data_IF_157598546424
#
_entry.id   IF_157598546424
#
_cell.length_a   1.000
_cell.length_b   1.000
_cell.length_c   1.000
_cell.angle_alpha   90.00
_cell.angle_beta   90.00
_cell.angle_gamma   90.00
#
_symmetry.space_group_name_H-M   'P 1'
#
loop_
_entity.id
_entity.type
_entity.pdbx_description
1 polymer ?
#
# COMPACT_ATOMS: atom_id res chain seq x y z
N UNK A 1 -12.62 -27.85 -31.47
CA UNK A 1 -12.97 -26.70 -30.53
C UNK A 1 -14.12 -25.55 -31.24
N UNK A 2 -15.24 -25.73 -31.14
CA UNK A 2 -16.00 -24.75 -31.58
C UNK A 2 -16.47 -23.43 -31.16
N UNK A 3 -15.99 -21.98 -31.92
CA UNK A 3 -16.37 -20.69 -31.15
C UNK A 3 -18.15 -20.31 -31.08
N UNK A 4 -18.42 -20.26 -29.98
CA UNK A 4 -19.91 -19.84 -29.53
C UNK A 4 -20.01 -18.51 -29.14
N UNK A 5 -20.83 -17.90 -28.93
CA UNK A 5 -21.30 -16.93 -27.96
C UNK A 5 -21.56 -17.19 -26.65
N UNK A 6 -21.36 -16.79 -25.71
CA UNK A 6 -21.29 -16.52 -24.63
C UNK A 6 -22.98 -15.78 -23.51
N UNK A 7 -23.69 -16.31 -22.73
CA UNK A 7 -24.90 -16.10 -22.46
C UNK A 7 -24.39 -14.79 -21.30
N UNK A 8 -25.61 -13.46 -21.55
CA UNK A 8 -25.24 -12.19 -20.46
C UNK A 8 -24.84 -12.83 -19.34
N UNK A 9 -25.19 -14.02 -18.51
CA UNK A 9 -24.80 -13.90 -17.26
C UNK A 9 -23.47 -14.31 -17.31
N UNK A 10 -23.03 -15.10 -17.83
CA UNK A 10 -21.65 -15.44 -17.88
C UNK A 10 -20.63 -14.52 -18.45
N UNK A 11 -21.15 -14.00 -19.21
CA UNK A 11 -20.53 -12.45 -19.64
C UNK A 11 -20.28 -11.33 -18.70
N UNK A 12 -21.53 -11.31 -17.63
CA UNK A 12 -21.74 -10.44 -16.29
C UNK A 12 -20.68 -10.72 -15.29
N UNK A 13 -20.61 -12.89 -15.38
CA UNK A 13 -19.44 -12.85 -14.11
C UNK A 13 -18.04 -12.69 -14.34
N UNK A 14 -17.98 -12.85 -15.96
CA UNK A 14 -16.13 -13.06 -16.20
C UNK A 14 -15.87 -11.07 -15.95
N UNK A 15 -16.69 -10.32 -16.53
CA UNK A 15 -16.10 -8.76 -16.43
C UNK A 15 -16.42 -8.21 -14.84
N UNK A 16 -17.43 -8.98 -13.99
CA UNK A 16 -17.32 -8.98 -12.86
C UNK A 16 -16.21 -9.19 -11.95
N UNK A 17 -15.55 -9.81 -12.82
CA UNK A 17 -14.08 -10.43 -11.96
C UNK A 17 -12.88 -9.60 -12.57
N UNK A 18 -13.19 -8.90 -13.59
CA UNK A 18 -11.87 -7.75 -13.77
C UNK A 18 -11.88 -6.67 -12.60
N UNK A 19 -13.51 -6.21 -12.69
CA UNK A 19 -13.91 -5.16 -11.57
C UNK A 19 -13.72 -5.48 -10.16
N UNK A 20 -14.35 -6.40 -9.91
CA UNK A 20 -14.32 -6.50 -8.52
C UNK A 20 -14.20 -8.44 -8.04
N UNK A 21 -11.99 -7.87 -7.64
CA UNK A 21 -11.44 -8.94 -7.58
C UNK A 21 -11.74 -9.36 -5.97
N UNK A 22 -12.19 -8.57 -4.93
CA UNK A 22 -12.19 -8.63 -3.40
C UNK A 22 -13.23 -7.86 -2.96
N UNK A 23 -14.13 -7.93 -1.59
CA UNK A 23 -14.50 -7.28 -1.25
C UNK A 23 -14.35 -5.62 -0.61
N UNK A 24 -12.69 -5.17 -0.86
CA UNK A 24 -12.79 -4.14 -0.95
C UNK A 24 -12.37 -3.24 -2.14
N UNK A 25 -12.57 -3.96 -3.31
CA UNK A 25 -12.65 -3.55 -4.26
C UNK A 25 -14.28 -2.80 -4.47
N UNK A 26 -14.96 -3.79 -3.91
CA UNK A 26 -16.34 -3.25 -4.22
C UNK A 26 -16.42 -1.77 -3.22
N UNK A 27 -16.20 -2.11 -1.97
CA UNK A 27 -16.17 -0.84 -0.93
C UNK A 27 -15.57 0.73 -1.66
N UNK A 28 -14.21 0.46 -2.08
CA UNK A 28 -13.79 1.78 -3.07
C UNK A 28 -14.21 2.28 -4.37
N UNK A 29 -15.11 1.10 -5.06
CA UNK A 29 -15.88 1.94 -6.08
C UNK A 29 -17.34 2.63 -5.17
N UNK A 30 -17.76 1.88 -4.67
CA UNK A 30 -18.82 1.91 -4.18
C UNK A 30 -18.61 3.42 -3.09
N UNK A 31 -17.39 3.79 -2.38
CA UNK A 31 -17.29 4.93 -1.89
C UNK A 31 -16.80 6.08 -2.83
N UNK A 32 -15.99 6.12 -3.69
CA UNK A 32 -15.98 6.77 -5.03
C UNK A 32 -17.26 7.28 -5.66
N UNK A 33 -17.89 6.05 -5.62
CA UNK A 33 -19.33 6.72 -6.61
C UNK A 33 -19.96 8.21 -5.35
N UNK A 34 -20.30 7.55 -4.30
CA UNK A 34 -20.77 8.42 -3.08
C UNK A 34 -19.75 9.49 -3.26
N UNK A 35 -18.63 10.10 -3.84
CA UNK A 35 -17.67 11.29 -3.40
C UNK A 35 -17.98 12.11 -5.03
N UNK A 36 -18.23 10.91 -6.08
CA UNK A 36 -18.57 11.68 -7.34
C UNK A 36 -19.99 11.95 -7.21
N UNK A 37 -20.68 11.39 -6.66
CA UNK A 37 -22.44 12.17 -5.93
C UNK A 37 -22.27 13.61 -5.07
N UNK A 38 -21.23 13.80 -5.07
CA UNK A 38 -20.98 15.02 -3.94
C UNK A 38 -21.20 15.07 -2.47
N UNK A 39 -21.16 13.92 -2.14
CA UNK A 39 -21.44 13.52 -0.87
C UNK A 39 -20.42 14.36 0.31
N UNK A 40 -21.09 14.83 1.35
CA UNK A 40 -20.26 15.38 2.33
C UNK A 40 -20.24 14.14 4.10
N UNK A 41 -21.14 13.43 3.72
CA UNK A 41 -21.02 12.46 4.57
C UNK A 41 -20.81 10.85 4.05
N UNK A 42 -19.82 10.03 4.42
CA UNK A 42 -19.73 8.55 4.23
C UNK A 42 -19.64 7.68 5.24
N UNK A 43 -20.32 6.94 5.69
CA UNK A 43 -20.48 5.67 6.45
C UNK A 43 -20.61 4.33 5.93
N UNK A 44 -19.72 3.59 5.92
CA UNK A 44 -18.97 2.18 5.55
C UNK A 44 -19.63 1.13 6.87
N UNK A 45 -20.47 0.41 6.47
CA UNK A 45 -20.39 -0.85 7.58
C UNK A 45 -20.18 -2.13 6.79
N UNK A 46 -19.83 -3.08 7.17
CA UNK A 46 -18.70 -3.60 7.06
C UNK A 46 -18.86 -5.16 7.80
N UNK A 47 -19.26 -6.30 6.94
CA UNK A 47 -20.09 -7.79 8.28
C UNK A 47 -18.73 -8.58 7.34
N UNK A 48 -18.40 -9.48 8.25
CA UNK A 48 -17.41 -11.32 7.54
C UNK A 48 -16.40 -10.31 6.52
N UNK A 49 -16.23 -9.94 7.17
CA UNK A 49 -15.03 -9.37 5.48
C UNK A 49 -15.56 -8.70 4.82
N UNK A 50 -16.48 -8.39 4.59
CA UNK A 50 -17.20 -8.19 3.42
C UNK A 50 -17.87 -9.28 2.18
N UNK A 51 -17.40 -10.37 2.71
CA UNK A 51 -18.67 -11.29 2.07
C UNK A 51 -19.69 -11.53 2.57
N UNK A 52 -20.29 -11.21 4.03
CA UNK A 52 -21.77 -11.07 4.04
C UNK A 52 -22.22 -10.23 3.71
N UNK A 53 -22.01 -8.64 4.27
CA UNK A 53 -22.49 -7.44 4.20
C UNK A 53 -21.22 -6.23 3.96
N UNK A 54 -21.51 -5.58 2.99
CA UNK A 54 -21.21 -4.53 2.85
C UNK A 54 -22.39 -3.10 3.10
N UNK A 55 -22.30 -2.11 3.52
CA UNK A 55 -22.90 -1.27 3.45
C UNK A 55 -22.94 0.38 2.85
N UNK A 56 -22.79 1.45 1.83
CA UNK A 56 -22.62 2.24 1.83
C UNK A 56 -23.50 3.33 2.13
N UNK A 57 -23.29 3.95 3.12
CA UNK A 57 -24.57 5.24 2.92
C UNK A 57 -24.07 6.39 2.59
N UNK A 58 -24.42 7.29 1.82
CA UNK A 58 -23.77 8.54 1.43
C UNK A 58 -25.40 9.97 1.42
N UNK A 59 -24.72 10.91 1.65
CA UNK A 59 -25.69 12.11 1.59
C UNK A 59 -25.74 12.99 0.30
N UNK A 60 -24.84 12.41 -0.84
CA UNK A 60 -24.93 12.79 -1.89
C UNK A 60 -26.07 13.59 -2.82
N UNK A 61 -26.06 13.65 -4.08
CA UNK A 61 -27.67 14.12 -5.06
C UNK A 61 -28.44 13.59 -5.30
N UNK A 62 -28.09 11.80 -4.44
CA UNK A 62 -28.82 11.14 -4.59
C UNK A 62 -29.61 10.30 -6.63
N UNK A 63 -30.46 9.83 -6.94
CA UNK A 63 -31.14 8.62 -8.02
C UNK A 63 -32.16 9.09 -8.07
N UNK A 64 -32.88 9.41 -9.32
CA UNK A 64 -34.29 9.35 -9.62
C UNK A 64 -34.74 7.78 -9.53
N UNK A 65 -36.21 8.11 -9.66
CA UNK A 65 -36.30 5.82 -9.85
C UNK A 65 -35.93 5.84 -11.57
N UNK A 66 -35.66 6.50 -12.68
CA UNK A 66 -35.38 5.88 -13.51
C UNK A 66 -34.09 5.84 -13.53
N UNK A 67 -33.04 6.54 -13.35
CA UNK A 67 -31.53 6.72 -12.79
C UNK A 67 -31.17 5.70 -12.53
N UNK A 68 -31.77 4.92 -11.19
CA UNK A 68 -31.66 3.72 -10.37
C UNK A 68 -31.94 2.59 -11.06
N UNK A 69 -32.80 2.92 -11.32
CA UNK A 69 -33.27 1.50 -13.17
C UNK A 69 -32.14 1.12 -13.95
N UNK A 70 -31.46 2.59 -14.20
CA UNK A 70 -29.98 2.49 -15.19
C UNK A 70 -28.80 2.40 -14.23
N UNK A 71 -28.99 2.64 -13.22
CA UNK A 71 -27.56 2.35 -12.22
C UNK A 71 -26.83 1.30 -12.56
N UNK A 72 -27.42 -0.01 -12.39
CA UNK A 72 -27.24 -0.95 -12.77
C UNK A 72 -26.76 -1.77 -14.25
N UNK A 73 -27.76 -0.91 -15.07
CA UNK A 73 -27.09 -1.31 -16.32
C UNK A 73 -25.79 -1.29 -16.81
N UNK A 74 -25.18 -2.11 -17.52
CA UNK A 74 -23.87 -2.20 -18.17
C UNK A 74 -23.47 -0.39 -19.03
N UNK A 75 -22.48 0.47 -19.29
CA UNK A 75 -21.74 1.21 -19.84
C UNK A 75 -22.88 2.29 -19.86
N UNK A 76 -24.02 1.79 -18.50
CA UNK A 76 -24.74 3.41 -17.95
C UNK A 76 -23.88 4.09 -17.20
N UNK A 77 -23.45 5.88 -17.39
CA UNK A 77 -22.69 6.58 -16.79
C UNK A 77 -23.36 7.82 -17.38
N UNK A 78 -23.04 9.03 -15.89
CA UNK A 78 -23.46 9.95 -16.12
C UNK A 78 -22.29 11.31 -15.84
N UNK A 79 -21.07 10.43 -16.51
CA UNK A 79 -19.69 11.10 -15.65
C UNK A 79 -19.15 11.40 -17.12
N UNK A 80 -19.36 10.90 -18.12
CA UNK A 80 -18.74 10.91 -19.88
C UNK A 80 -19.58 10.71 -20.69
N UNK A 81 -19.44 11.92 -21.97
CA UNK A 81 -20.71 11.59 -22.79
C UNK A 81 -19.75 11.38 -24.21
N UNK A 82 -18.45 12.15 -24.28
CA UNK A 82 -18.25 11.89 -25.40
C UNK A 82 -16.00 11.46 -25.02
N UNK A 83 -15.97 10.56 -26.10
CA UNK A 83 -14.47 10.13 -26.21
C UNK A 83 -13.39 11.43 -26.10
N UNK A 84 -13.73 12.48 -25.95
CA UNK A 84 -12.86 13.92 -25.17
C UNK A 84 -12.63 14.13 -23.77
N UNK A 85 -14.04 13.49 -23.56
CA UNK A 85 -14.35 13.18 -21.54
C UNK A 85 -13.33 12.25 -21.13
N UNK A 86 -12.95 10.92 -21.84
CA UNK A 86 -11.63 10.44 -21.48
C UNK A 86 -10.18 11.12 -20.97
N UNK A 87 -10.03 11.95 -21.90
CA UNK A 87 -8.97 13.08 -21.41
C UNK A 87 -8.54 13.82 -20.24
N UNK A 88 -9.66 14.09 -20.21
CA UNK A 88 -10.26 15.23 -18.92
C UNK A 88 -10.98 14.85 -18.15
N UNK A 89 -10.73 13.24 -17.29
CA UNK A 89 -10.99 13.12 -16.18
C UNK A 89 -11.07 13.33 -14.68
N UNK A 90 -12.48 14.29 -14.31
CA UNK A 90 -11.96 14.58 -12.67
C UNK A 90 -11.89 14.08 -12.20
N UNK A 91 -13.82 13.13 -12.18
CA UNK A 91 -14.49 12.07 -11.69
C UNK A 91 -13.23 10.69 -11.25
N UNK A 92 -13.68 9.99 -10.18
CA UNK A 92 -13.17 8.97 -9.75
C UNK A 92 -13.51 7.81 -10.51
N UNK A 93 -14.54 7.25 -10.87
CA UNK A 93 -15.61 6.43 -11.66
C UNK A 93 -15.87 7.25 -12.96
N UNK A 94 -15.81 6.60 -14.11
CA UNK A 94 -15.96 6.66 -15.49
C UNK A 94 -16.59 5.77 -16.37
N UNK A 95 -16.33 4.27 -16.43
CA UNK A 95 -16.76 3.29 -17.47
C UNK A 95 -18.22 2.97 -17.13
N UNK A 96 -18.98 2.85 -16.19
CA UNK A 96 -20.42 2.78 -16.18
C UNK A 96 -20.99 0.87 -15.55
N UNK A 97 -19.73 0.70 -15.17
CA UNK A 97 -19.61 -0.85 -15.34
C UNK A 97 -19.71 -1.41 -14.15
N UNK A 98 -19.23 -0.37 -13.01
CA UNK A 98 -18.51 -1.20 -11.55
C UNK A 98 -20.35 -1.51 -10.69
N UNK A 99 -21.22 -1.07 -10.66
CA UNK A 99 -22.56 -1.28 -9.78
C UNK A 99 -23.06 -2.31 -11.05
N UNK A 100 -23.02 -2.69 -12.27
CA UNK A 100 -23.74 -3.84 -12.28
C UNK A 100 -22.30 -5.21 -12.27
N UNK A 101 -21.51 -4.36 -12.44
CA UNK A 101 -20.51 -5.97 -12.34
C UNK A 101 -20.57 -6.23 -10.71
N UNK A 102 -20.86 -5.59 -9.38
CA UNK A 102 -21.38 -5.97 -8.35
C UNK A 102 -22.12 -6.61 -8.11
N UNK A 103 -23.66 -6.07 -8.95
CA UNK A 103 -24.89 -6.71 -8.56
C UNK A 103 -25.21 -8.14 -9.86
N UNK A 104 -23.82 -8.80 -10.69
CA UNK A 104 -23.82 -9.79 -11.46
C UNK A 104 -23.54 -10.44 -10.10
N UNK A 105 -22.55 -10.49 -9.45
CA UNK A 105 -22.09 -11.12 -8.22
C UNK A 105 -22.71 -11.42 -6.65
N UNK A 106 -24.07 -10.60 -6.43
CA UNK A 106 -24.08 -10.31 -4.91
C UNK A 106 -25.47 -9.99 -4.80
N UNK A 107 -26.44 -10.35 -4.01
CA UNK A 107 -27.42 -9.70 -3.70
C UNK A 107 -27.60 -8.63 -3.43
N UNK A 108 -27.95 -7.16 -4.02
CA UNK A 108 -27.92 -5.91 -4.12
C UNK A 108 -29.62 -5.01 -3.39
N UNK A 109 -28.97 -4.05 -2.48
CA UNK A 109 -29.99 -3.31 -2.23
C UNK A 109 -29.89 -1.77 -2.66
N UNK A 110 -30.13 -1.22 -3.47
CA UNK A 110 -29.98 0.16 -3.51
C UNK A 110 -31.54 1.10 -2.83
N UNK A 111 -31.49 2.11 -2.36
CA UNK A 111 -32.19 3.12 -1.52
C UNK A 111 -32.12 3.98 -1.84
N UNK A 112 -32.76 4.92 -3.22
CA UNK A 112 -31.91 6.54 -2.94
C UNK A 112 -33.09 7.26 -3.50
N UNK A 113 -33.01 8.74 -2.75
CA UNK A 113 -33.64 9.87 -3.45
C UNK A 113 -32.93 11.20 -3.39
N UNK A 114 -33.33 11.26 -4.77
CA UNK A 114 -32.61 12.54 -5.10
C UNK A 114 -32.98 14.03 -4.70
N UNK A 115 -32.09 14.92 -4.47
CA UNK A 115 -32.26 16.28 -3.76
C UNK A 115 -33.55 16.68 -4.25
N UNK A 116 -34.72 17.19 -3.27
CA UNK A 116 -35.61 18.03 -4.00
C UNK A 116 -36.74 16.97 -3.94
N UNK A 117 -36.77 15.57 -4.57
CA UNK A 117 -37.68 14.87 -4.84
C UNK A 117 -38.29 14.74 -3.36
N UNK A 118 -39.92 14.26 -3.47
CA UNK A 118 -40.68 14.06 -2.48
C UNK A 118 -40.26 12.53 -2.04
N UNK A 119 -40.10 11.54 -2.95
CA UNK A 119 -40.20 10.15 -2.96
C UNK A 119 -39.07 9.19 -3.64
N UNK A 120 -38.32 8.50 -2.30
CA UNK A 120 -37.06 7.40 -2.60
C UNK A 120 -37.53 6.53 -3.47
N UNK A 121 -36.67 5.77 -4.02
CA UNK A 121 -36.67 4.42 -4.96
C UNK A 121 -36.28 3.00 -4.17
N UNK A 122 -36.39 2.29 -3.91
CA UNK A 122 -36.02 0.61 -3.86
C UNK A 122 -36.03 0.14 -4.74
N UNK A 123 -34.41 -0.08 -5.41
CA UNK A 123 -34.06 -1.26 -5.79
C UNK A 123 -33.54 -2.41 -5.59
N UNK A 124 -33.99 -3.81 -5.99
CA UNK A 124 -33.56 -5.00 -5.47
C UNK A 124 -32.96 -5.73 -6.80
N UNK A 125 -32.08 -6.87 -6.60
CA UNK A 125 -31.77 -7.19 -7.51
C UNK A 125 -30.55 -8.07 -6.96
N UNK A 126 -30.93 -9.47 -7.38
CA UNK A 126 -30.47 -10.71 -6.61
C UNK A 126 -28.94 -11.47 -8.19
N UNK A 127 -28.00 -11.54 -7.74
CA UNK A 127 -26.86 -11.84 -8.86
C UNK A 127 -27.22 -11.77 -10.38
N UNK A 128 -27.14 -11.01 -10.64
CA UNK A 128 -27.59 -10.38 -11.75
C UNK A 128 -28.97 -10.34 -12.23
N UNK A 129 -30.35 -10.85 -11.62
CA UNK A 129 -31.06 -10.86 -11.70
C UNK A 129 -31.93 -9.65 -12.60
N UNK A 130 -33.03 -9.44 -12.50
CA UNK A 130 -33.84 -8.33 -13.46
C UNK A 130 -34.39 -7.71 -12.38
N UNK A 131 -34.15 -6.48 -12.20
CA UNK A 131 -34.08 -5.45 -11.13
C UNK A 131 -35.52 -5.36 -10.53
N UNK A 132 -35.76 -5.36 -9.15
CA UNK A 132 -37.53 -4.53 -8.88
C UNK A 132 -37.20 -3.73 -8.19
N UNK A 133 -38.03 -2.51 -8.83
CA UNK A 133 -38.05 -0.96 -8.53
C UNK A 133 -39.39 -0.66 -7.65
N UNK A 134 -39.59 -0.09 -6.58
CA UNK A 134 -40.46 -0.22 -5.51
C UNK A 134 -40.44 1.55 -4.63
N UNK A 135 -41.57 2.19 -4.98
CA UNK A 135 -41.01 3.39 -4.05
C UNK A 135 -41.06 3.48 -2.34
N UNK A 136 -40.47 3.55 -2.09
CA UNK A 136 -39.80 4.30 -0.20
C UNK A 136 -39.89 5.57 0.13
N UNK A 137 -39.95 5.49 1.47
CA UNK A 137 -39.78 6.93 2.33
C UNK A 137 -38.07 6.55 2.49
N UNK A 138 -37.13 7.52 2.14
CA UNK A 138 -36.15 7.87 2.48
C UNK A 138 -35.74 9.27 2.10
N UNK A 139 -34.51 9.40 3.00
CA UNK A 139 -33.82 10.54 2.96
C UNK A 139 -33.14 10.93 1.85
N UNK A 140 -32.60 12.21 1.89
CA UNK A 140 -31.62 12.42 0.44
C UNK A 140 -30.68 11.63 0.31
N UNK A 141 -29.87 11.42 -0.49
CA UNK A 141 -29.07 10.30 -0.77
C UNK A 141 -29.00 8.97 -1.19
N UNK A 142 -28.09 8.26 -0.87
CA UNK A 142 -28.22 7.08 -1.36
C UNK A 142 -27.82 5.90 -0.23
N UNK A 143 -28.31 4.48 -0.32
CA UNK A 143 -27.88 3.44 0.75
C UNK A 143 -27.91 2.51 0.03
N UNK A 144 -26.28 2.09 -0.27
CA UNK A 144 -26.46 0.48 -1.23
C UNK A 144 -26.04 -0.54 -0.01
N UNK A 145 -26.79 -1.53 -0.01
CA UNK A 145 -26.26 -2.81 0.91
C UNK A 145 -25.79 -3.81 -0.15
N UNK A 146 -24.82 -4.66 -0.10
CA UNK A 146 -24.25 -5.61 -0.98
C UNK A 146 -24.22 -6.80 -0.02
N UNK A 147 -25.27 -7.65 -0.04
CA UNK A 147 -24.91 -9.40 0.73
C UNK A 147 -24.25 -10.47 0.18
N UNK A 148 -23.94 -11.15 0.52
CA UNK A 148 -23.06 -13.14 -0.19
C UNK A 148 -22.36 -12.14 -1.28
N UNK A 149 -21.35 -11.92 -1.33
CA UNK A 149 -20.27 -11.59 -2.22
C UNK A 149 -19.53 -12.53 -2.91
N UNK A 150 -19.64 -13.13 -4.37
CA UNK A 150 -19.32 -14.27 -5.15
C UNK A 150 -20.33 -15.48 -4.80
N UNK A 151 -21.55 -15.51 -3.59
CA UNK A 151 -22.13 -16.62 -3.93
C UNK A 151 -22.45 -17.31 -4.65
N UNK A 152 -22.68 -16.75 -6.12
CA UNK A 152 -23.07 -17.33 -7.02
C UNK A 152 -21.55 -17.89 -8.18
N UNK A 153 -20.46 -17.47 -7.52
CA UNK A 153 -19.30 -17.88 -8.20
C UNK A 153 -18.36 -18.69 -7.41
N UNK A 154 -18.52 -19.71 -6.45
CA UNK A 154 -18.02 -20.54 -5.67
C UNK A 154 -16.15 -20.51 -5.75
N UNK A 155 -15.72 -20.58 -6.86
CA UNK A 155 -14.37 -20.57 -7.19
C UNK A 155 -13.69 -19.60 -6.68
N UNK A 156 -14.21 -18.23 -7.11
CA UNK A 156 -14.25 -17.13 -6.44
C UNK A 156 -13.94 -16.81 -4.67
N UNK A 157 -14.82 -17.16 -4.72
CA UNK A 157 -15.23 -17.35 -3.23
C UNK A 157 -13.92 -18.06 -1.97
N UNK A 158 -14.09 -19.34 -3.17
CA UNK A 158 -12.84 -20.01 -2.08
C UNK A 158 -11.34 -18.88 -2.23
N UNK A 159 -11.27 -18.36 -3.36
CA UNK A 159 -9.63 -17.56 -3.34
C UNK A 159 -9.55 -15.90 -2.22
N UNK A 160 -10.77 -15.78 -1.56
CA UNK A 160 -11.34 -14.57 -0.58
C UNK A 160 -10.35 -15.54 0.56
N UNK A 161 -9.51 -14.11 1.34
CA UNK A 161 -8.67 -14.47 2.33
C UNK A 161 -9.60 -14.55 3.54
N UNK A 162 -9.37 -14.88 4.89
CA UNK A 162 -9.98 -14.50 6.12
C UNK A 162 -10.57 -13.21 6.40
N UNK A 163 -11.61 -13.28 7.03
CA UNK A 163 -12.07 -11.96 7.38
C UNK A 163 -11.52 -10.82 7.77
N UNK A 164 -10.36 -11.14 8.55
CA UNK A 164 -9.75 -10.10 9.33
C UNK A 164 -9.12 -9.49 8.49
N UNK A 165 -7.99 -10.32 7.44
CA UNK A 165 -7.19 -10.17 6.40
C UNK A 165 -8.00 -9.47 5.17
N UNK A 166 -9.28 -9.28 4.86
CA UNK A 166 -10.49 -8.61 4.06
C UNK A 166 -10.51 -7.63 4.65
N UNK A 167 -11.10 -7.61 5.86
CA UNK A 167 -11.45 -6.51 6.73
C UNK A 167 -10.04 -5.41 6.67
N UNK A 168 -8.92 -5.57 6.61
CA UNK A 168 -7.80 -5.19 6.38
C UNK A 168 -7.35 -4.25 5.04
N UNK A 169 -8.18 -5.28 4.24
CA UNK A 169 -7.63 -4.16 2.94
C UNK A 169 -8.97 -3.21 2.59
N UNK A 170 -10.23 -3.54 2.88
CA UNK A 170 -11.13 -2.54 3.09
C UNK A 170 -10.93 -1.57 4.19
N UNK A 171 -10.40 -1.55 5.36
CA UNK A 171 -9.68 -0.48 6.13
C UNK A 171 -8.94 0.61 5.29
N UNK A 172 -7.88 0.21 5.02
CA UNK A 172 -7.00 0.60 4.07
C UNK A 172 -7.90 1.21 2.89
N UNK A 173 -8.34 0.61 1.74
CA UNK A 173 -9.06 1.86 0.78
C UNK A 173 -9.88 2.96 1.54
N UNK A 174 -10.85 2.70 2.34
CA UNK A 174 -11.52 3.56 2.63
C UNK A 174 -10.67 4.64 3.49
N UNK A 175 -9.45 4.12 4.49
CA UNK A 175 -9.10 5.02 4.93
C UNK A 175 -7.98 5.80 4.13
N UNK A 176 -7.71 5.78 2.34
CA UNK A 176 -6.99 6.32 1.84
C UNK A 176 -8.08 7.17 1.28
N UNK A 177 -9.06 6.85 0.90
CA UNK A 177 -10.21 7.82 0.40
C UNK A 177 -10.60 9.01 1.34
N UNK A 178 -10.67 8.73 2.65
CA UNK A 178 -10.66 9.60 4.07
C UNK A 178 -9.35 10.77 3.59
N UNK A 179 -8.84 10.20 3.56
CA UNK A 179 -7.25 11.25 3.63
C UNK A 179 -6.98 11.82 2.16
N UNK A 180 -7.58 11.24 1.55
CA UNK A 180 -7.72 11.33 -0.19
C UNK A 180 -8.71 13.01 -0.16
N UNK A 181 -9.67 12.90 1.02
CA UNK A 181 -10.73 13.76 1.12
C UNK A 181 -11.17 14.32 2.12
N UNK A 182 -10.39 14.95 2.94
CA UNK A 182 -10.70 15.49 4.07
C UNK A 182 -11.79 16.57 4.42
N UNK A 183 -12.11 17.57 3.01
CA UNK A 183 -13.45 18.06 3.28
C UNK A 183 -14.65 17.00 3.74
N UNK A 184 -14.69 15.61 3.23
CA UNK A 184 -15.70 14.71 3.14
C UNK A 184 -15.42 14.17 5.05
N UNK A 185 -16.83 13.79 5.41
CA UNK A 185 -17.11 12.92 6.31
C UNK A 185 -17.14 11.54 6.38
N UNK A 186 -16.15 10.53 7.08
CA UNK A 186 -15.77 9.59 6.61
C UNK A 186 -16.41 8.37 8.02
N UNK A 187 -16.89 7.39 8.18
CA UNK A 187 -17.58 6.30 9.44
C UNK A 187 -16.74 5.16 8.62
N UNK A 188 -16.04 4.35 9.38
CA UNK A 188 -16.07 3.15 9.16
C UNK A 188 -16.33 2.51 10.21
N UNK A 189 -17.50 1.35 9.99
CA UNK A 189 -17.10 0.32 10.97
C UNK A 189 -17.23 -0.91 10.09
N UNK A 190 -16.44 -2.17 11.18
CA UNK A 190 -16.08 -3.77 10.90
C UNK A 190 -16.78 -4.56 12.22
N UNK A 191 -18.03 -5.39 11.82
CA UNK A 191 -18.38 -6.24 12.84
C UNK A 191 -18.75 -5.15 14.14
N UNK A 192 -19.54 -4.28 13.30
CA UNK A 192 -20.61 -3.63 14.42
C UNK A 192 -19.40 -2.24 15.69
N UNK A 193 -17.74 -2.36 14.97
CA UNK A 193 -16.83 -1.83 16.04
C UNK A 193 -16.38 -0.42 14.85
N UNK A 194 -16.50 0.48 15.72
CA UNK A 194 -16.12 2.01 14.91
C UNK A 194 -14.54 1.78 14.64
N UNK A 195 -13.94 1.98 13.74
CA UNK A 195 -13.00 1.93 13.81
C UNK A 195 -11.92 2.96 13.70
N UNK A 196 -12.55 4.00 12.83
CA UNK A 196 -12.36 5.24 12.85
C UNK A 196 -13.54 5.98 11.86
N UNK A 197 -13.27 7.23 12.66
CA UNK A 197 -14.41 8.46 12.07
C UNK A 197 -13.46 9.98 11.59
N UNK A 198 -13.76 10.57 10.81
CA UNK A 198 -13.10 11.91 10.13
C UNK A 198 -14.24 12.90 10.54
N UNK A 199 -13.84 14.06 10.10
CA UNK A 199 -14.33 15.06 11.01
C UNK A 199 -15.07 15.89 9.72
N UNK A 200 -14.72 15.77 8.43
CA UNK A 200 -15.14 16.41 7.37
C UNK A 200 -14.79 17.87 7.07
N UNK A 201 -13.90 18.48 8.23
CA UNK A 201 -13.48 19.84 8.15
C UNK A 201 -12.93 20.16 7.29
N UNK A 202 -12.16 19.60 6.39
CA UNK A 202 -11.08 20.18 5.02
C UNK A 202 -9.75 19.88 5.47
N UNK A 203 -9.31 19.86 7.25
CA UNK A 203 -7.82 19.66 7.44
C UNK A 203 -6.87 18.21 7.35
N UNK A 204 -6.40 18.36 6.80
CA UNK A 204 -5.76 16.80 6.77
C UNK A 204 -5.12 16.38 7.79
N UNK A 205 -4.66 17.13 8.67
CA UNK A 205 -4.61 16.67 10.00
C UNK A 205 -5.24 16.32 11.00
N UNK A 206 -6.43 16.77 10.59
CA UNK A 206 -7.37 16.01 11.24
C UNK A 206 -7.76 15.18 10.93
N UNK A 207 -7.49 14.71 10.00
CA UNK A 207 -8.24 13.76 9.11
C UNK A 207 -6.97 12.24 9.45
N UNK A 208 -5.67 12.85 9.46
CA UNK A 208 -4.35 11.45 9.53
C UNK A 208 -4.70 11.82 11.33
N UNK A 209 -5.55 12.20 12.23
CA UNK A 209 -5.32 11.97 13.47
C UNK A 209 -6.74 10.82 13.81
N UNK A 210 -8.20 11.37 13.17
CA UNK A 210 -9.04 10.64 12.96
C UNK A 210 -8.73 8.92 12.20
N UNK A 211 -8.17 9.21 11.37
CA UNK A 211 -7.70 7.64 10.60
C UNK A 211 -6.86 6.72 11.21
N UNK A 212 -5.04 7.60 11.79
CA UNK A 212 -4.19 6.98 12.21
C UNK A 212 -4.24 6.83 13.83
N UNK A 213 -5.19 7.53 14.51
CA UNK A 213 -5.50 7.68 15.91
C UNK A 213 -4.09 9.11 15.90
N UNK A 214 -4.87 9.75 17.19
CA UNK A 214 -4.15 11.18 17.54
C UNK A 214 -2.76 10.58 18.50
N UNK A 215 -2.61 9.57 18.68
CA UNK A 215 -1.02 9.12 19.60
C UNK A 215 0.12 9.40 17.89
N UNK A 216 -0.47 8.55 16.89
CA UNK A 216 0.53 8.27 15.70
C UNK A 216 -0.09 9.80 14.84
N UNK A 217 -0.79 10.78 15.01
CA UNK A 217 -0.73 12.05 14.52
C UNK A 217 -0.31 12.82 15.09
N UNK A 218 0.20 12.87 16.47
CA UNK A 218 1.13 13.89 17.30
C UNK A 218 2.33 13.61 16.98
N UNK A 219 3.08 12.36 16.52
CA UNK A 219 4.11 12.25 16.05
C UNK A 219 4.79 11.82 14.66
N UNK A 220 3.56 12.62 13.41
CA UNK A 220 3.59 13.18 12.32
C UNK A 220 3.83 14.73 12.64
N UNK A 221 4.70 15.35 10.89
CA UNK A 221 5.01 16.49 11.07
C UNK A 221 4.23 16.68 9.37
N UNK A 222 3.99 18.33 9.21
CA UNK A 222 3.32 18.46 7.95
C UNK A 222 4.88 18.39 6.97
N UNK A 223 4.62 18.15 5.43
CA UNK A 223 5.82 18.43 4.68
C UNK A 223 5.54 19.63 4.40
N UNK A 224 6.78 20.47 4.31
CA UNK A 224 7.02 22.19 4.35
C UNK A 224 7.04 21.89 2.66
N UNK A 225 5.84 22.93 2.10
CA UNK A 225 5.69 23.38 0.94
C UNK A 225 7.69 23.42 0.63
N UNK A 226 8.07 23.21 -0.97
CA UNK A 226 8.98 23.56 -1.44
C UNK A 226 9.11 25.00 -1.76
N UNK A 227 9.80 25.95 -0.70
CA UNK A 227 10.02 27.45 -1.29
C UNK A 227 10.45 27.22 -2.85
N UNK A 228 10.06 28.35 -4.14
CA UNK A 228 10.99 27.42 -5.39
C UNK A 228 11.72 28.35 -5.10
N UNK A 229 13.16 27.30 -5.16
CA UNK A 229 14.14 27.34 -5.06
C UNK A 229 14.70 28.01 -7.01
N UNK A 230 14.75 29.02 -7.44
CA UNK A 230 14.78 29.40 -8.26
C UNK A 230 15.65 29.19 -10.14
N UNK A 231 15.06 27.57 -9.69
CA UNK A 231 15.55 27.00 -11.20
C UNK A 231 14.25 25.87 -11.12
N UNK A 232 13.97 26.73 -12.26
CA UNK A 232 12.73 25.93 -13.09
C UNK A 232 12.80 24.55 -13.60
N UNK A 233 12.35 23.53 -12.38
CA UNK A 233 12.60 22.59 -12.80
C UNK A 233 11.35 22.11 -13.42
N UNK A 234 11.19 21.98 -15.14
CA UNK A 234 10.42 21.31 -15.66
C UNK A 234 9.24 20.84 -15.36
N UNK A 235 9.17 20.22 -14.40
CA UNK A 235 8.12 19.41 -14.04
C UNK A 235 8.03 19.68 -12.35
N UNK A 236 7.04 20.15 -12.05
CA UNK A 236 6.42 21.19 -11.38
C UNK A 236 5.49 19.80 -10.62
N UNK A 237 5.74 18.58 -10.17
CA UNK A 237 5.07 17.90 -9.07
C UNK A 237 5.17 17.97 -7.69
N UNK A 238 3.86 19.23 -7.28
CA UNK A 238 3.66 19.80 -6.00
C UNK A 238 4.02 18.15 -4.64
N UNK A 239 4.52 18.29 -3.48
CA UNK A 239 4.43 17.19 -2.49
C UNK A 239 3.78 17.95 -1.47
N UNK A 240 2.99 17.70 -0.45
CA UNK A 240 2.02 17.40 0.56
C UNK A 240 2.11 16.64 1.62
N UNK A 241 1.28 16.60 2.72
CA UNK A 241 1.10 15.59 3.39
C UNK A 241 1.52 15.81 4.99
N UNK A 242 1.86 14.29 5.21
CA UNK A 242 2.25 14.16 6.84
C UNK A 242 2.87 13.12 6.68
N UNK A 243 4.45 13.12 7.33
CA UNK A 243 5.44 11.82 7.49
C UNK A 243 5.42 12.07 8.98
N UNK A 244 5.90 10.70 9.48
CA UNK A 244 6.09 10.16 10.94
C UNK A 244 7.59 10.33 11.26
N UNK A 245 7.53 10.65 12.39
CA UNK A 245 9.12 11.24 13.12
C UNK A 245 9.88 9.47 12.98
N UNK A 246 11.02 9.72 13.11
CA UNK A 246 11.50 8.27 12.89
C UNK A 246 11.52 7.32 14.48
N UNK A 247 10.74 8.05 14.64
CA UNK A 247 10.30 6.99 16.14
C UNK A 247 9.08 6.55 15.99
N UNK A 248 8.42 6.80 14.91
CA UNK A 248 7.26 5.54 14.41
C UNK A 248 7.41 5.12 13.43
N UNK A 249 7.34 3.75 13.16
CA UNK A 249 7.68 3.16 12.46
C UNK A 249 7.09 1.45 12.07
N UNK A 250 6.78 0.59 11.65
CA UNK A 250 5.72 -0.18 10.97
C UNK A 250 6.76 -1.73 10.61
N UNK A 251 6.12 -2.41 10.84
CA UNK A 251 6.66 -4.15 10.16
C UNK A 251 6.29 -4.19 8.88
N UNK A 252 5.21 -3.25 8.49
CA UNK A 252 4.76 -3.42 7.39
C UNK A 252 4.67 -2.00 6.63
N UNK A 253 4.61 -1.91 4.98
CA UNK A 253 4.36 -0.34 4.07
C UNK A 253 2.62 -0.03 4.51
N UNK A 254 1.73 -0.66 5.34
CA UNK A 254 0.07 -0.27 5.16
C UNK A 254 -0.02 0.67 5.72
N UNK A 255 0.74 1.20 6.63
CA UNK A 255 0.49 2.30 6.75
C UNK A 255 1.33 3.77 5.89
N UNK A 256 1.84 3.33 4.78
CA UNK A 256 2.65 4.48 3.81
C UNK A 256 1.04 4.52 2.71
N UNK A 257 0.65 5.77 2.63
CA UNK A 257 -0.25 6.29 1.85
C UNK A 257 -0.04 7.06 0.79
N UNK A 258 -0.17 6.84 -0.28
CA UNK A 258 0.68 7.71 -1.67
C UNK A 258 -1.07 8.44 -2.14
N UNK A 259 -1.08 9.42 -2.50
CA UNK A 259 -2.00 9.92 -3.50
C UNK A 259 -1.44 10.49 -4.59
N UNK A 260 -2.27 10.72 -5.53
CA UNK A 260 -1.82 11.44 -6.48
C UNK A 260 -2.84 12.22 -7.25
N UNK A 261 -3.07 13.31 -7.50
CA UNK A 261 -4.08 14.44 -7.40
C UNK A 261 -5.73 13.80 -7.06
N UNK A 262 -5.68 13.35 -5.39
CA UNK A 262 -6.62 12.70 -4.70
C UNK A 262 -6.79 11.68 -4.54
N UNK A 263 -5.91 10.67 -6.19
CA UNK A 263 -6.29 9.44 -5.84
C UNK A 263 -5.21 8.62 -4.90
N UNK A 264 -5.37 7.79 -4.29
CA UNK A 264 -5.21 6.80 -4.03
C UNK A 264 -4.28 5.31 -4.53
N UNK A 265 -2.75 5.33 -4.76
CA UNK A 265 -2.17 4.93 -5.70
C UNK A 265 -1.38 3.70 -5.22
N UNK A 266 -0.64 2.78 -5.38
CA UNK A 266 0.05 1.71 -5.18
C UNK A 266 1.42 1.64 -5.83
N UNK A 267 2.23 2.19 -6.04
CA UNK A 267 3.51 2.43 -6.87
C UNK A 267 4.87 2.47 -5.67
N UNK A 268 5.11 1.00 -5.94
CA UNK A 268 6.45 0.55 -5.68
C UNK A 268 7.59 1.62 -5.43
N UNK A 269 7.66 2.22 -6.67
CA UNK A 269 8.69 3.31 -6.63
C UNK A 269 8.74 4.50 -5.67
N UNK A 270 7.63 5.23 -5.96
CA UNK A 270 7.59 5.88 -4.69
C UNK A 270 7.29 5.58 -3.28
N UNK A 271 6.82 4.26 -3.11
CA UNK A 271 7.27 3.62 -1.66
C UNK A 271 8.30 3.77 -1.34
N UNK A 272 9.01 3.50 -2.48
CA UNK A 272 10.88 3.25 -2.33
C UNK A 272 11.29 4.88 -2.09
N UNK A 273 11.59 5.89 -2.98
CA UNK A 273 11.34 7.26 -2.80
C UNK A 273 11.59 7.49 -1.36
N UNK A 274 10.23 7.50 -0.27
CA UNK A 274 10.01 7.61 0.79
C UNK A 274 11.14 7.07 2.07
N UNK A 275 10.94 5.21 1.36
CA UNK A 275 11.58 5.08 2.42
C UNK A 275 13.39 5.35 2.45
N UNK A 276 13.51 5.66 1.26
CA UNK A 276 14.89 6.07 1.00
C UNK A 276 15.15 7.48 1.84
N UNK A 277 14.08 7.99 1.44
CA UNK A 277 13.97 9.89 2.75
C UNK A 277 14.38 9.03 4.12
N UNK A 278 13.95 8.12 4.94
CA UNK A 278 14.15 7.76 5.81
C UNK A 278 15.60 6.82 6.26
N UNK A 279 16.00 6.72 5.19
CA UNK A 279 17.44 6.00 5.30
C UNK A 279 18.50 6.38 6.05
N UNK A 280 19.06 5.67 7.17
CA UNK A 280 19.68 6.14 8.08
C UNK A 280 19.55 6.45 9.65
N UNK A 281 17.73 7.03 9.20
CA UNK A 281 16.65 7.51 10.63
C UNK A 281 15.87 6.40 10.96
N UNK A 282 15.72 5.09 9.95
CA UNK A 282 14.87 3.86 11.07
C UNK A 282 16.13 2.73 10.35
N UNK A 283 15.53 1.91 11.55
CA UNK A 283 15.80 0.23 11.32
C UNK A 283 15.68 -0.48 10.33
N UNK A 284 16.73 -1.30 9.45
CA UNK A 284 16.35 -2.37 8.57
C UNK A 284 15.17 -3.07 8.50
N UNK A 285 14.01 -3.18 7.88
CA UNK A 285 13.29 -3.91 8.13
C UNK A 285 11.89 -3.13 9.00
N UNK A 286 12.11 -1.91 9.00
CA UNK A 286 11.51 -0.99 9.67
C UNK A 286 10.33 0.11 8.44
N UNK A 287 9.12 0.56 8.66
CA UNK A 287 9.21 1.05 7.49
C UNK A 287 8.04 2.33 8.42
N UNK A 288 8.16 3.82 7.47
CA UNK A 288 7.57 4.83 8.04
C UNK A 288 6.01 4.61 7.46
N UNK A 289 5.40 5.69 9.11
CA UNK A 289 4.10 6.01 8.76
C UNK A 289 4.13 7.50 7.90
N UNK A 290 3.55 7.21 6.93
CA UNK A 290 3.32 8.64 5.95
C UNK A 290 2.30 8.67 4.79
N UNK A 291 1.66 9.95 4.93
CA UNK A 291 0.36 10.33 3.74
C UNK A 291 1.45 11.34 2.99
N UNK A 292 1.11 10.98 1.64
CA UNK A 292 1.96 11.76 0.60
C UNK A 292 1.08 11.89 -0.03
N UNK A 293 0.27 13.27 -0.47
CA UNK A 293 -0.11 13.40 -1.84
C UNK A 293 0.33 14.35 -2.55
N UNK A 294 0.89 13.88 -3.78
CA UNK A 294 1.23 14.66 -5.05
C UNK A 294 0.50 15.13 -5.72
N UNK A 295 0.60 16.43 -5.73
CA UNK A 295 -0.39 17.40 -7.19
C UNK A 295 0.55 17.34 -8.04
N UNK A 296 0.27 17.19 -9.38
CA UNK A 296 0.78 16.98 -10.65
C UNK A 296 -0.29 17.77 -11.68
N UNK A 297 0.26 18.28 -13.02
CA UNK A 297 -0.38 18.34 -14.40
C UNK A 297 -1.39 16.71 -14.46
N UNK A 298 -2.41 16.94 -15.33
CA UNK A 298 -3.40 15.89 -15.49
C UNK A 298 -2.70 15.14 -17.10
N UNK A 299 -2.28 16.44 -17.52
CA UNK A 299 -1.62 15.70 -19.17
C UNK A 299 -0.62 14.98 -18.99
N UNK A 300 0.34 15.43 -17.84
CA UNK A 300 1.63 14.38 -17.20
C UNK A 300 1.28 13.06 -16.96
N UNK A 301 0.13 12.59 -16.39
CA UNK A 301 -0.43 11.53 -15.71
C UNK A 301 -1.19 10.18 -16.79
N UNK A 302 -0.97 9.41 -16.77
CA UNK A 302 -1.50 8.19 -17.74
C UNK A 302 -2.43 7.58 -16.46
N UNK A 303 -3.75 7.69 -16.20
CA UNK A 303 -4.51 7.00 -14.89
C UNK A 303 -4.84 6.07 -15.30
N UNK A 304 -5.17 5.27 -16.95
CA UNK A 304 -5.67 4.56 -17.31
C UNK A 304 -4.50 3.22 -17.84
N UNK A 305 -3.76 2.94 -16.65
CA UNK A 305 -3.07 1.93 -16.99
C UNK A 305 -3.70 0.44 -16.72
N UNK A 306 -4.79 0.41 -15.38
CA UNK A 306 -5.10 -0.81 -14.90
C UNK A 306 -7.01 -0.70 -14.45
N UNK A 307 -7.25 -1.96 -14.48
CA UNK A 307 -8.78 -1.78 -14.57
C UNK A 307 -9.14 -1.13 -13.20
N UNK A 308 -8.35 -1.33 -11.77
CA UNK A 308 -8.88 -0.77 -10.28
C UNK A 308 -8.19 0.58 -10.18
N UNK A 309 -7.36 1.00 -11.55
CA UNK A 309 -6.95 2.36 -11.40
C UNK A 309 -5.59 2.42 -10.40
N UNK A 310 -5.61 1.50 -9.76
CA UNK A 310 -4.19 1.48 -8.62
C UNK A 310 -2.99 1.94 -8.41
N UNK A 311 -2.45 1.75 -10.93
CA UNK A 311 -1.31 2.18 -10.73
C UNK A 311 -1.81 3.15 -12.05
N UNK A 312 -0.79 4.15 -11.89
CA UNK A 312 -0.54 5.48 -12.52
C UNK A 312 0.78 5.58 -13.17
N UNK A 313 1.08 5.63 -15.01
CA UNK A 313 2.57 6.37 -15.44
C UNK A 313 2.74 7.62 -15.37
N UNK A 314 3.75 8.26 -14.69
CA UNK A 314 3.93 9.44 -15.00
C UNK A 314 4.77 9.97 -16.43
N UNK A 315 4.95 11.02 -17.19
CA UNK A 315 5.48 10.93 -17.77
C UNK A 315 7.09 11.64 -17.82
N UNK A 316 7.26 11.99 -16.17
CA UNK A 316 8.93 11.92 -15.96
C UNK A 316 8.70 11.04 -14.24
N UNK A 317 8.79 9.55 -14.27
CA UNK A 317 8.81 9.18 -12.99
C UNK A 317 10.27 9.52 -12.22
N UNK A 318 11.20 9.71 -12.60
CA UNK A 318 12.43 10.06 -11.96
C UNK A 318 12.79 11.97 -11.50
N UNK A 319 11.59 12.95 -12.26
CA UNK A 319 10.93 13.76 -11.36
C UNK A 319 10.73 13.59 -10.31
N UNK A 320 9.50 12.88 -10.61
CA UNK A 320 8.21 12.76 -9.15
C UNK A 320 9.06 11.97 -8.05
N UNK A 321 9.99 11.14 -8.87
CA UNK A 321 10.73 10.01 -7.22
C UNK A 321 11.31 11.18 -6.51
N UNK A 322 12.45 12.25 -7.32
CA UNK A 322 13.35 12.65 -6.71
C UNK A 322 12.71 14.17 -5.68
N UNK A 323 11.32 14.50 -6.53
CA UNK A 323 10.28 15.56 -5.50
C UNK A 323 9.69 15.08 -4.28
N UNK A 324 9.58 13.45 -4.50
CA UNK A 324 9.44 12.77 -2.98
C UNK A 324 10.24 12.81 -2.04
N UNK A 325 11.44 12.34 -2.79
CA UNK A 325 12.44 11.83 -1.95
C UNK A 325 13.04 13.54 -0.98
N UNK A 326 12.82 14.24 -1.96
CA UNK A 326 13.75 15.50 -1.19
C UNK A 326 12.97 15.92 -0.15
N UNK A 327 11.30 15.98 -0.52
CA UNK A 327 10.34 16.91 -0.16
C UNK A 327 10.27 15.74 1.69
N UNK A 328 10.53 15.48 1.70
CA UNK A 328 10.81 13.98 2.96
C UNK A 328 11.27 13.97 3.73
N UNK A 329 12.76 14.35 2.69
CA UNK A 329 14.25 14.53 3.73
C UNK A 329 14.18 15.77 4.28
N UNK A 330 13.80 16.39 3.53
CA UNK A 330 14.01 18.04 4.19
C UNK A 330 13.12 18.45 5.41
N UNK A 331 12.17 17.67 4.71
CA UNK A 331 10.78 17.60 6.53
C UNK A 331 11.58 17.10 7.94
N UNK A 332 12.11 15.77 7.55
CA UNK A 332 12.77 15.16 8.41
C UNK A 332 14.02 15.81 8.95
N UNK A 333 14.86 16.57 8.28
CA UNK A 333 15.98 17.02 8.95
C UNK A 333 15.32 18.67 9.86
N UNK A 334 14.40 19.07 8.94
CA UNK A 334 14.37 20.34 9.82
C UNK A 334 13.83 19.74 10.97
N UNK A 335 12.90 18.65 11.42
CA UNK A 335 12.47 18.30 12.59
C UNK A 335 13.01 17.68 13.50
N UNK A 336 14.48 16.67 12.87
CA UNK A 336 15.28 15.88 13.88
C UNK A 336 16.20 17.45 14.35
N UNK A 337 16.28 17.16 15.81
CA UNK A 337 17.33 18.27 16.30
C UNK A 337 18.60 18.32 15.97
N UNK A 338 19.44 18.36 15.40
CA UNK A 338 20.79 18.53 14.90
C UNK A 338 21.17 18.44 16.54
N UNK A 339 21.85 16.95 16.77
CA UNK A 339 22.89 16.36 17.66
C UNK A 339 24.10 17.41 17.70
N UNK A 340 24.01 18.59 18.67
CA UNK A 340 24.99 19.18 18.58
C UNK A 340 26.20 18.00 19.08
N UNK A 341 27.30 17.81 18.39
CA UNK A 341 28.17 17.49 18.07
C UNK A 341 28.95 18.14 19.16
N UNK A 342 29.42 17.63 20.56
CA UNK A 342 30.06 18.76 21.48
C UNK A 342 31.30 18.29 20.69
N UNK A 343 31.11 19.86 20.65
CA UNK A 343 32.72 20.61 20.97
C UNK A 343 33.88 19.96 21.77
N UNK A 344 34.59 18.64 20.92
CA UNK A 344 35.59 18.43 21.77
C UNK A 344 36.75 20.17 22.00
N UNK A 345 36.59 20.13 22.86
CA UNK A 345 37.18 21.63 23.78
C UNK A 345 38.68 20.68 23.64
N UNK A 346 39.43 21.24 22.27
CA UNK A 346 40.80 20.85 21.91
C UNK A 346 41.67 21.71 23.59
N UNK A 347 41.65 20.18 24.06
CA UNK A 347 42.73 20.28 25.30
C UNK A 347 43.91 21.05 24.86
N UNK A 348 44.46 22.19 24.67
CA UNK A 348 45.83 22.21 24.54
C UNK A 348 46.83 21.60 25.13
N UNK A 349 47.18 20.69 24.91
CA UNK A 349 48.38 20.11 25.62
C UNK A 349 49.64 20.99 25.86
N UNK A 350 49.94 21.60 26.86
CA UNK A 350 51.14 21.97 26.85
C UNK A 350 52.21 21.65 26.30
N UNK A 351 52.56 22.50 25.26
CA UNK A 351 53.93 22.31 24.83
C UNK A 351 55.27 21.57 25.64
N UNK A 352 55.53 20.33 26.02
CA UNK A 352 56.65 20.09 26.83
C UNK A 352 57.81 19.53 25.86
N UNK A 353 58.97 20.53 26.29
CA UNK A 353 60.18 20.65 25.62
C UNK A 353 60.79 19.21 25.12
N UNK A 354 61.10 18.89 24.26
CA UNK A 354 61.82 18.01 23.50
C UNK A 354 63.35 17.63 24.03
N UNK A 355 63.35 17.02 25.29
CA UNK A 355 64.68 16.49 25.90
C UNK A 355 64.12 15.42 26.76
N UNK A 356 63.84 13.64 26.27
CA UNK A 356 63.96 12.57 26.89
C UNK A 356 63.73 11.90 26.63
N UNK A 357 63.50 11.27 25.02
CA UNK A 357 62.52 10.16 23.95
C UNK A 357 63.36 9.55 24.07
N UNK A 358 65.20 9.36 24.05
CA UNK A 358 65.42 8.04 23.17
C UNK A 358 66.13 7.00 24.60
N UNK A 359 65.77 6.78 25.72
CA UNK A 359 66.02 5.54 26.69
C UNK A 359 65.27 5.03 27.15
N UNK A 360 63.42 4.64 26.42
CA UNK A 360 62.84 3.93 26.92
C UNK A 360 62.16 2.74 25.65
N UNK A 361 63.22 2.95 24.91
CA UNK A 361 62.56 1.72 23.15
C UNK A 361 63.46 0.36 23.88
N UNK A 362 64.01 0.16 24.79
CA UNK A 362 64.57 -1.11 25.07
C UNK A 362 64.49 -2.26 25.82
N UNK A 363 62.63 -2.47 26.23
CA UNK A 363 62.33 -3.21 27.37
C UNK A 363 60.99 -3.51 26.79
N UNK A 364 60.57 -4.09 26.20
CA UNK A 364 59.12 -4.85 26.16
C UNK A 364 58.97 -5.76 24.91
N UNK A 365 59.89 -6.56 24.68
CA UNK A 365 59.56 -8.40 24.08
C UNK A 365 58.97 -9.13 25.34
N UNK A 366 58.21 -9.42 25.46
CA UNK A 366 57.38 -10.85 26.20
C UNK A 366 55.63 -10.67 26.42
N UNK A 367 54.74 -11.11 25.48
CA UNK A 367 54.06 -11.01 25.10
C UNK A 367 53.16 -12.75 25.96
N UNK A 368 52.66 -12.92 26.86
CA UNK A 368 52.01 -14.31 27.25
C UNK A 368 50.45 -13.58 27.19
N UNK A 369 50.28 -14.40 26.99
CA UNK A 369 48.44 -15.04 26.88
C UNK A 369 47.63 -14.20 26.26
N UNK A 370 46.90 -14.99 24.93
CA UNK A 370 45.48 -14.92 24.38
C UNK A 370 44.91 -16.35 24.35
N UNK A 371 45.46 -17.16 25.27
CA UNK A 371 44.89 -18.59 25.20
C UNK A 371 44.09 -18.90 26.49
N UNK A 372 43.62 -17.61 27.03
CA UNK A 372 42.70 -17.61 28.27
C UNK A 372 41.25 -16.89 28.55
N UNK A 373 41.16 -16.81 27.52
CA UNK A 373 39.51 -16.28 27.22
C UNK A 373 38.50 -17.02 26.76
N UNK A 374 39.03 -18.56 25.96
CA UNK A 374 38.38 -19.25 25.13
C UNK A 374 37.80 -20.39 26.19
N UNK A 375 38.16 -20.47 26.94
CA UNK A 375 37.75 -21.67 28.03
C UNK A 375 36.80 -21.30 29.16
N UNK A 376 36.37 -20.37 29.26
CA UNK A 376 35.13 -19.87 29.94
C UNK A 376 33.64 -19.43 29.54
N UNK A 377 33.53 -19.80 27.92
CA UNK A 377 32.14 -19.36 27.17
C UNK A 377 31.53 -20.76 26.85
N UNK A 378 32.38 -21.98 27.10
CA UNK A 378 31.39 -23.24 26.91
C UNK A 378 30.91 -23.60 27.93
N UNK A 379 31.13 -23.14 28.57
CA UNK A 379 30.19 -23.99 30.08
C UNK A 379 28.96 -23.41 30.19
N UNK A 380 28.56 -22.23 29.94
CA UNK A 380 27.08 -21.47 29.96
C UNK A 380 26.35 -21.76 29.65
N UNK A 381 26.88 -22.61 28.12
CA UNK A 381 25.86 -23.20 27.06
C UNK A 381 24.85 -24.34 27.15
N UNK A 382 24.79 -24.65 28.27
CA UNK A 382 24.30 -26.22 28.09
C UNK A 382 22.88 -26.02 29.47
N UNK A 383 22.31 -24.67 29.69
CA UNK A 383 21.47 -24.45 30.70
C UNK A 383 19.99 -23.75 30.15
N UNK A 384 19.90 -23.37 28.88
CA UNK A 384 19.06 -22.96 28.04
C UNK A 384 18.55 -23.42 27.12
N UNK A 385 18.23 -25.07 26.94
CA UNK A 385 17.57 -25.59 26.16
C UNK A 385 16.30 -26.28 26.39
N UNK A 386 15.19 -24.93 26.58
CA UNK A 386 14.20 -25.42 26.69
C UNK A 386 13.14 -23.91 26.91
N UNK A 387 12.72 -23.59 25.29
CA UNK A 387 11.33 -22.91 24.78
C UNK A 387 12.56 -22.09 23.91
N UNK A 388 12.04 -21.68 22.97
CA UNK A 388 11.84 -20.56 21.99
C UNK A 388 13.38 -19.95 20.73
N UNK A 389 12.88 -20.50 19.94
CA UNK A 389 13.97 -20.42 18.55
C UNK A 389 14.38 -18.90 19.23
N UNK A 390 16.03 -18.59 19.21
CA UNK A 390 16.66 -17.33 19.43
C UNK A 390 17.57 -17.33 18.05
N UNK A 391 17.42 -16.00 17.01
CA UNK A 391 18.62 -15.91 15.95
C UNK A 391 19.58 -15.41 16.96
N UNK A 392 20.72 -16.11 16.38
CA UNK A 392 22.32 -15.77 17.06
C UNK A 392 22.64 -14.77 15.73
N UNK A 393 22.57 -13.41 16.39
CA UNK A 393 23.33 -12.30 15.16
C UNK A 393 24.51 -12.22 15.54
N UNK A 394 26.02 -12.68 14.52
CA UNK A 394 27.11 -12.62 14.70
C UNK A 394 27.61 -11.21 13.92
N UNK A 395 28.19 -10.66 14.71
CA UNK A 395 28.75 -9.66 14.45
C UNK A 395 30.32 -9.85 13.94
N UNK A 396 30.29 -9.52 12.22
CA UNK A 396 31.65 -9.72 11.43
C UNK A 396 32.67 -8.93 12.06
N UNK A 397 33.89 -9.78 12.21
CA UNK A 397 34.83 -9.62 12.03
C UNK A 397 36.05 -10.04 11.07
N UNK A 398 36.03 -10.59 9.65
CA UNK A 398 36.73 -10.41 8.41
C UNK A 398 36.93 -12.33 8.79
N UNK A 399 35.86 -13.12 8.35
CA UNK A 399 35.53 -14.38 8.34
C UNK A 399 34.47 -15.10 7.23
N UNK A 400 35.12 -15.74 6.10
CA UNK A 400 33.78 -15.86 4.89
C UNK A 400 32.98 -16.68 5.83
N UNK A 401 32.09 -16.44 4.81
CA UNK A 401 30.79 -16.75 5.12
C UNK A 401 30.26 -18.51 5.06
N UNK A 402 29.63 -18.69 6.43
CA UNK A 402 29.05 -20.11 6.48
C UNK A 402 27.45 -20.13 6.19
N UNK A 403 27.11 -20.79 5.04
CA UNK A 403 26.14 -21.42 5.28
C UNK A 403 25.64 -22.58 5.88
N UNK A 404 24.47 -22.20 6.63
CA UNK A 404 23.28 -23.38 6.95
C UNK A 404 22.30 -23.64 6.50
N UNK A 405 22.31 -25.01 6.03
CA UNK A 405 21.34 -26.01 5.66
C UNK A 405 20.47 -26.82 6.76
N UNK A 406 19.20 -26.12 6.26
CA UNK A 406 18.07 -26.88 6.95
C UNK A 406 17.54 -27.97 6.63
N UNK A 407 17.78 -29.36 7.15
CA UNK A 407 17.26 -30.82 6.65
C UNK A 407 15.86 -31.35 7.76
N UNK A 408 14.93 -31.14 7.18
CA UNK A 408 13.84 -31.31 8.03
C UNK A 408 14.20 -33.22 8.36
N UNK A 409 13.93 -33.79 9.55
CA UNK A 409 13.57 -34.78 10.14
C UNK A 409 14.95 -35.08 11.17
N UNK A 410 14.36 -35.46 12.43
CA UNK A 410 15.04 -36.04 13.59
C UNK A 410 16.27 -35.64 13.72
N UNK A 411 17.38 -35.53 14.98
CA UNK A 411 18.37 -35.15 15.33
C UNK A 411 19.17 -34.42 14.63
N UNK A 412 19.68 -33.36 15.15
CA UNK A 412 20.75 -31.96 14.79
C UNK A 412 21.82 -32.45 15.04
N UNK A 413 22.73 -33.26 14.31
CA UNK A 413 24.03 -33.53 14.22
C UNK A 413 24.87 -31.54 13.92
N UNK A 414 25.50 -30.93 14.12
CA UNK A 414 26.35 -30.14 13.57
C UNK A 414 27.51 -30.95 12.78
N UNK A 415 27.66 -31.37 11.28
CA UNK A 415 28.53 -31.31 10.80
C UNK A 415 29.19 -30.01 10.03
N UNK A 416 30.44 -29.77 10.32
CA UNK A 416 31.53 -28.72 9.46
C UNK A 416 32.21 -29.74 8.14
N UNK A 417 31.63 -29.05 6.78
CA UNK A 417 32.33 -29.81 5.47
C UNK A 417 33.12 -28.20 5.17
N UNK A 418 34.56 -28.69 5.24
CA UNK A 418 35.19 -28.00 4.47
C UNK A 418 35.24 -27.91 3.05
N UNK A 419 35.13 -26.39 2.43
CA UNK A 419 35.43 -26.34 1.14
C UNK A 419 36.20 -27.35 0.31
N UNK A 420 35.95 -28.13 -1.16
CA UNK A 420 36.76 -28.32 -2.09
C UNK A 420 37.08 -27.62 -3.05
N UNK A 421 38.05 -27.48 -3.64
CA UNK A 421 38.94 -26.26 -4.23
C UNK A 421 38.43 -26.70 -5.66
N UNK A 422 38.26 -25.87 -6.38
CA UNK A 422 37.21 -25.84 -7.87
C UNK A 422 38.91 -25.78 -8.77
N UNK A 423 39.07 -26.30 -9.66
CA UNK A 423 40.12 -26.37 -10.67
C UNK A 423 39.79 -25.41 -11.74
N UNK A 424 40.65 -24.24 -11.79
CA UNK A 424 40.52 -23.66 -13.44
C UNK A 424 40.99 -24.16 -14.28
N UNK A 425 40.31 -24.15 -15.48
CA UNK A 425 41.04 -24.39 -16.97
C UNK A 425 39.60 -23.94 -17.31
N UNK A 426 40.03 -22.70 -18.56
CA UNK A 426 40.69 -22.41 -19.33
C UNK A 426 40.28 -22.18 -20.54
N UNK A 427 40.42 -20.98 -21.76
CA UNK A 427 40.01 -21.23 -23.03
C UNK A 427 40.11 -22.64 -23.50
N UNK A 428 39.11 -22.59 -24.49
CA UNK A 428 39.65 -22.41 -26.08
C UNK A 428 38.04 -22.78 -27.20
N UNK A 429 38.15 -21.84 -28.15
CA UNK A 429 37.13 -22.02 -29.16
C UNK A 429 37.00 -22.94 -29.86
N UNK A 430 36.22 -23.17 -30.81
CA UNK A 430 35.92 -23.34 -32.15
C UNK A 430 34.48 -24.02 -32.53
N UNK A 431 33.94 -23.84 -33.94
CA UNK A 431 33.53 -24.13 -34.96
C UNK A 431 32.37 -25.28 -34.85
N UNK A 432 31.22 -24.90 -35.07
CA UNK A 432 30.09 -25.78 -35.93
C UNK A 432 29.56 -26.98 -36.29
N UNK A 433 28.46 -26.92 -36.70
CA UNK A 433 27.48 -28.08 -37.58
C UNK A 433 26.28 -28.20 -36.72
N UNK A 434 25.09 -27.61 -37.13
CA UNK A 434 24.21 -28.02 -37.92
C UNK A 434 23.97 -29.91 -37.85
N UNK A 435 22.56 -29.86 -37.29
CA UNK A 435 21.33 -30.85 -37.44
C UNK A 435 20.58 -30.61 -36.73
N UNK A 436 18.88 -30.82 -37.34
CA UNK A 436 17.84 -30.79 -37.02
C UNK A 436 18.05 -32.57 -36.99
N UNK A 437 16.93 -32.98 -36.20
CA UNK A 437 16.00 -34.05 -37.08
C UNK A 437 14.81 -33.76 -36.64
N UNK A 438 13.80 -34.47 -37.69
CA UNK A 438 12.70 -34.67 -37.78
C UNK A 438 11.62 -34.99 -37.26
N UNK A 439 10.51 -34.47 -37.13
CA UNK A 439 9.08 -34.99 -36.28
C UNK A 439 8.65 -36.46 -37.42
N UNK A 440 8.10 -37.14 -36.49
CA UNK A 440 6.76 -38.38 -37.17
C UNK A 440 6.15 -38.66 -35.75
N UNK A 441 5.03 -38.56 -36.47
CA UNK A 441 3.81 -38.78 -35.74
C UNK A 441 3.55 -40.44 -36.07
N UNK A 442 3.32 -41.09 -34.93
CA UNK A 442 1.78 -41.80 -35.85
C UNK A 442 0.70 -42.42 -34.84
N UNK A 443 -0.37 -42.38 -35.36
CA UNK A 443 -1.82 -43.19 -35.47
C UNK A 443 -2.71 -42.39 -33.95
#
# INVERSE_FOLDING_TARGET
>A
MTIHLLDDATIGKIAAGEVVERPASAVKELVENALDAGARSIRVEVRGGGKERITVVDDGVGMTPDELALSITRHATSKIQTFQDLQRITSYGFRGEALASIAAVTDIEIVSRARGADHGARLTARFGSTPTIRPVAAGPGTVITVRDLFANVPARRAFLRQDTTEAGYIHRAVAACALARPDVRFELLIDDKVLFVTDGSGDLGNAVAGVLGAQIAAQMVPIRPEEPSGVETEVAASVSGYVGLPTVTRGNRQQLIILVNGRWIESRNLSFAVEQAYHTLIMVGRYPVAVINITIDPSRLDVNVHPTKREVRFSDERAVFSAVQRAVRETLVSYTPAQSVPQSTSTRFPAGSPSSMRDRAKRATTWPAVSMICRRSIASCSLIARSTAAICSAVTIGIPAIRFLSVKGHRSRCAIIKEAEWPRNGRDRSSAHDRRPAITSPR
#
